data_IF_296381849396
#
_entry.id   IF_296381849396
#
_cell.length_a   1.000
_cell.length_b   1.000
_cell.length_c   1.000
_cell.angle_alpha   90.00
_cell.angle_beta   90.00
_cell.angle_gamma   90.00
#
_symmetry.space_group_name_H-M   'P 1'
#
loop_
_entity.id
_entity.type
_entity.pdbx_description
1 polymer ?
#
# COMPACT_ATOMS: atom_id res chain seq x y z
N UNK A 1 -2.08 19.77 52.76
CA UNK A 1 -0.89 18.59 51.67
C UNK A 1 -1.19 18.73 50.53
N UNK A 2 -0.40 19.07 49.95
CA UNK A 2 -0.24 19.29 48.04
C UNK A 2 -0.16 17.91 47.22
N UNK A 3 -1.88 17.60 47.07
CA UNK A 3 -2.17 16.78 46.07
C UNK A 3 -1.20 16.49 45.00
N UNK A 4 -0.86 15.05 45.11
CA UNK A 4 -0.16 14.33 44.00
C UNK A 4 -0.74 14.41 42.51
N UNK A 5 -0.74 15.35 41.53
CA UNK A 5 -1.09 15.02 40.53
C UNK A 5 -0.56 13.96 39.47
N UNK A 6 -1.14 12.97 39.30
CA UNK A 6 -0.84 12.32 38.71
C UNK A 6 -0.38 12.46 37.10
N UNK A 7 1.07 12.51 36.77
CA UNK A 7 1.81 12.72 35.93
C UNK A 7 1.51 11.91 34.75
N UNK A 8 0.61 11.82 33.60
CA UNK A 8 0.26 10.63 32.95
C UNK A 8 1.14 10.53 32.34
N UNK A 9 1.73 9.45 31.98
CA UNK A 9 3.15 8.74 31.80
C UNK A 9 2.54 8.95 29.78
N UNK A 10 3.43 10.08 29.65
CA UNK A 10 3.03 9.91 28.21
C UNK A 10 3.44 9.28 27.24
N UNK A 11 2.34 8.39 26.79
CA UNK A 11 2.31 6.68 25.57
C UNK A 11 3.57 7.30 24.89
N UNK A 12 4.66 6.59 24.81
CA UNK A 12 6.21 6.93 24.08
C UNK A 12 5.16 6.11 22.28
N UNK A 13 5.26 7.02 21.93
CA UNK A 13 4.85 6.86 20.36
C UNK A 13 6.11 6.05 19.52
N UNK A 14 6.15 5.18 18.95
CA UNK A 14 7.08 4.57 17.99
C UNK A 14 6.89 4.95 16.65
N UNK A 15 8.20 5.03 16.07
CA UNK A 15 7.96 5.46 14.45
C UNK A 15 8.76 3.93 14.25
N UNK A 16 8.20 3.74 12.57
CA UNK A 16 9.29 2.58 11.92
C UNK A 16 8.88 3.17 10.63
N UNK A 17 10.44 2.68 9.70
CA UNK A 17 10.25 2.97 8.27
C UNK A 17 10.69 1.94 7.76
N UNK A 18 10.47 1.09 6.82
CA UNK A 18 9.70 0.50 6.19
C UNK A 18 10.34 0.68 4.20
N UNK A 19 11.04 -0.13 3.67
CA UNK A 19 11.31 0.14 2.70
C UNK A 19 10.22 -0.62 2.00
N UNK A 20 9.76 -0.03 0.91
CA UNK A 20 8.51 0.31 -0.22
C UNK A 20 8.95 0.79 -1.40
N UNK A 21 8.18 0.35 -2.39
CA UNK A 21 8.26 0.60 -3.87
C UNK A 21 7.49 1.53 -4.10
N UNK A 22 7.95 2.87 -4.86
CA UNK A 22 6.98 4.08 -5.50
C UNK A 22 7.10 3.75 -7.14
N UNK A 23 5.98 4.24 -7.50
CA UNK A 23 5.74 5.08 -8.81
C UNK A 23 5.03 6.07 -8.86
N UNK A 24 5.73 7.20 -8.78
CA UNK A 24 5.51 8.59 -8.55
C UNK A 24 5.22 8.71 -10.28
N UNK A 25 3.94 9.79 -10.54
CA UNK A 25 3.59 10.06 -11.78
C UNK A 25 4.39 10.83 -12.38
N UNK A 26 5.62 12.03 -11.94
CA UNK A 26 6.31 12.46 -12.14
C UNK A 26 7.48 12.66 -12.48
N UNK A 27 7.70 10.95 -12.02
CA UNK A 27 9.00 9.97 -12.14
C UNK A 27 8.94 9.24 -13.65
N UNK A 28 9.74 8.66 -14.00
CA UNK A 28 10.61 8.22 -15.16
C UNK A 28 10.38 6.15 -14.99
N UNK A 29 10.75 5.83 -13.83
CA UNK A 29 11.18 4.96 -12.97
C UNK A 29 10.45 4.97 -12.06
N UNK A 30 10.25 3.28 -11.45
CA UNK A 30 9.62 3.29 -10.05
C UNK A 30 11.43 2.98 -9.17
N UNK A 31 11.38 3.32 -7.64
CA UNK A 31 12.06 3.80 -6.80
C UNK A 31 11.54 3.15 -5.68
N UNK A 32 12.84 2.95 -4.49
CA UNK A 32 12.52 2.58 -2.98
C UNK A 32 13.10 3.35 -2.19
N UNK A 33 11.43 3.74 -1.17
CA UNK A 33 12.10 4.68 -0.14
C UNK A 33 11.02 4.19 1.14
N UNK A 34 11.77 4.99 2.06
CA UNK A 34 11.35 4.69 3.73
C UNK A 34 9.77 5.50 3.68
N UNK A 35 9.26 4.34 3.87
CA UNK A 35 7.75 4.48 4.57
C UNK A 35 7.78 4.69 5.93
N UNK A 36 7.87 6.00 6.45
CA UNK A 36 7.33 5.85 7.84
C UNK A 36 5.59 5.88 7.90
N UNK A 37 5.98 5.01 9.67
CA UNK A 37 4.78 4.35 10.28
C UNK A 37 5.18 4.26 11.31
N UNK A 38 3.57 4.84 12.34
CA UNK A 38 3.24 5.28 13.04
C UNK A 38 2.57 3.96 14.29
N UNK A 39 3.05 3.26 15.17
CA UNK A 39 3.16 2.04 15.90
C UNK A 39 1.28 1.81 16.69
N UNK A 40 1.14 3.34 16.51
CA UNK A 40 -0.49 3.75 17.74
C UNK A 40 -1.64 3.73 16.41
N UNK A 41 -1.22 3.25 15.21
CA UNK A 41 -2.43 3.43 14.59
C UNK A 41 -1.79 1.77 13.49
N UNK A 42 -3.40 2.11 12.76
CA UNK A 42 -3.12 0.94 11.62
C UNK A 42 -1.93 1.02 10.52
N UNK A 43 -1.41 0.05 10.65
CA UNK A 43 0.49 -0.02 9.76
C UNK A 43 0.01 0.79 8.71
N UNK A 44 -1.08 -0.18 8.02
CA UNK A 44 -1.26 -0.03 6.00
C UNK A 44 -2.28 1.04 6.06
N UNK A 45 -3.02 1.70 6.87
CA UNK A 45 -4.05 2.68 6.71
C UNK A 45 -2.96 4.31 6.75
N UNK A 46 -2.10 4.04 7.16
CA UNK A 46 -0.96 5.64 7.01
C UNK A 46 -0.18 5.99 6.10
N UNK A 47 -1.10 5.21 4.79
CA UNK A 47 0.12 5.40 3.82
C UNK A 47 -0.21 6.75 2.77
N UNK A 48 -0.86 7.76 3.19
CA UNK A 48 -0.68 9.01 3.18
C UNK A 48 0.51 9.83 2.95
N UNK A 49 1.28 8.74 4.26
CA UNK A 49 2.67 9.72 4.40
C UNK A 49 3.69 9.57 3.14
N UNK A 50 3.43 8.42 2.71
CA UNK A 50 4.14 7.67 2.00
C UNK A 50 4.27 8.82 0.65
N UNK A 51 2.87 9.02 0.52
CA UNK A 51 2.64 10.26 -0.80
C UNK A 51 2.80 11.61 -0.82
N UNK A 52 3.22 11.97 0.07
CA UNK A 52 3.98 13.48 0.67
C UNK A 52 2.48 14.70 0.24
N UNK A 53 1.95 13.74 0.81
CA UNK A 53 0.47 15.16 0.98
C UNK A 53 0.44 15.43 2.03
N UNK A 54 0.80 16.92 1.12
CA UNK A 54 0.09 18.47 2.01
C UNK A 54 -1.25 18.57 1.62
N UNK A 55 -1.69 17.43 1.17
CA UNK A 55 -3.52 17.72 0.69
C UNK A 55 -4.43 16.72 1.31
N UNK A 56 -4.85 16.82 2.35
CA UNK A 56 -5.89 15.16 3.10
C UNK A 56 -6.81 14.98 2.02
N UNK A 57 -7.58 15.39 1.27
CA UNK A 57 -8.80 15.04 0.12
C UNK A 57 -8.14 13.94 -0.71
N UNK A 58 -7.12 13.55 -0.60
CA UNK A 58 -6.88 12.26 -2.03
C UNK A 58 -7.23 10.78 -1.51
N UNK A 59 -7.79 10.40 -2.39
CA UNK A 59 -9.06 8.93 -1.99
C UNK A 59 -7.59 7.91 -2.12
N UNK A 60 -7.60 7.16 -1.61
CA UNK A 60 -6.07 5.91 -1.40
C UNK A 60 -7.03 4.82 -1.62
N UNK A 61 -6.83 4.02 -1.96
CA UNK A 61 -7.38 2.84 -2.82
C UNK A 61 -6.25 1.44 -2.50
N UNK A 62 -6.62 0.72 -1.70
CA UNK A 62 -5.98 -0.50 -1.19
C UNK A 62 -6.21 -1.77 -1.48
N UNK A 63 -4.98 -2.50 -1.64
CA UNK A 63 -5.08 -3.87 -2.73
C UNK A 63 -4.28 -4.79 -1.86
N UNK A 64 -4.69 -5.95 -1.33
CA UNK A 64 -3.63 -6.95 -1.42
C UNK A 64 -3.72 -7.97 -2.27
N UNK A 65 -2.16 -8.09 -2.52
CA UNK A 65 -2.10 -9.13 -3.63
C UNK A 65 -1.03 -10.14 -3.13
N UNK A 66 -1.17 -11.36 -3.33
CA UNK A 66 -0.01 -12.57 -3.52
C UNK A 66 0.43 -12.63 -4.22
N UNK A 67 1.56 -12.70 -5.02
CA UNK A 67 2.73 -13.37 -5.85
C UNK A 67 2.69 -15.29 -5.40
N UNK A 68 2.60 -16.42 -6.08
CA UNK A 68 2.86 -16.76 -5.95
C UNK A 68 4.00 -17.45 -6.99
N UNK A 69 5.27 -18.13 -6.41
CA UNK A 69 6.56 -18.50 -7.13
C UNK A 69 7.04 -19.57 -6.86
N UNK A 70 6.59 -20.70 -7.40
CA UNK A 70 6.79 -22.14 -7.18
C UNK A 70 6.20 -22.23 -5.85
N UNK A 71 6.64 -22.82 -5.16
CA UNK A 71 6.08 -23.20 -3.55
C UNK A 71 6.04 -22.30 -2.66
N UNK A 72 5.79 -20.97 -3.25
CA UNK A 72 6.47 -19.98 -2.29
C UNK A 72 5.23 -18.78 -2.70
N UNK A 73 4.93 -18.26 -1.66
CA UNK A 73 4.37 -16.79 -1.38
C UNK A 73 4.64 -15.37 -0.95
N UNK A 74 4.23 -14.51 -1.62
CA UNK A 74 4.87 -12.74 -1.54
C UNK A 74 3.94 -12.63 -1.45
N UNK A 75 3.66 -11.75 -0.65
CA UNK A 75 1.98 -11.01 -0.31
C UNK A 75 2.77 -9.01 -0.51
N UNK A 76 1.96 -8.44 -1.33
CA UNK A 76 2.13 -6.91 -0.87
C UNK A 76 1.00 -6.26 -1.23
N UNK A 77 0.94 -4.99 -0.03
CA UNK A 77 -0.19 -4.20 -0.06
C UNK A 77 0.28 -2.79 -1.62
N UNK A 78 -0.57 -3.16 -2.07
CA UNK A 78 -0.70 -2.10 -3.22
C UNK A 78 -1.81 -0.87 -2.69
N UNK A 79 -1.00 0.40 -2.60
CA UNK A 79 -1.70 1.21 -2.50
C UNK A 79 -1.84 2.41 -3.34
N UNK A 80 -2.90 2.76 -3.81
CA UNK A 80 -2.99 3.76 -5.32
C UNK A 80 -4.24 5.12 -4.83
N UNK A 81 -3.08 5.86 -4.87
CA UNK A 81 -3.29 7.69 -4.43
C UNK A 81 -4.87 7.69 -6.33
N UNK A 82 -5.56 8.43 -5.85
CA UNK A 82 -6.41 8.96 -7.02
C UNK A 82 -6.54 10.81 -6.46
N UNK A 83 -6.54 11.31 -7.43
CA UNK A 83 -7.72 12.82 -7.05
C UNK A 83 -7.64 13.44 -8.12
N UNK A 84 -8.31 13.76 -8.17
CA UNK A 84 -8.83 14.98 -9.43
C UNK A 84 -7.53 15.50 -10.00
N UNK A 85 -7.32 15.94 -11.11
CA UNK A 85 -6.31 16.81 -11.77
C UNK A 85 -4.63 16.06 -11.37
N UNK A 86 -4.69 14.38 -11.35
CA UNK A 86 -3.62 13.62 -11.13
C UNK A 86 -3.23 13.28 -12.85
N UNK A 87 -2.33 13.25 -13.00
CA UNK A 87 -1.63 12.94 -14.66
C UNK A 87 -1.64 11.43 -14.83
N UNK A 88 -1.23 10.42 -16.17
CA UNK A 88 -1.29 9.53 -16.19
C UNK A 88 0.12 9.36 -15.37
N UNK A 89 0.15 7.99 -14.72
CA UNK A 89 1.54 7.65 -14.45
C UNK A 89 2.48 7.45 -15.55
N UNK A 90 3.20 7.93 -15.58
CA UNK A 90 4.72 7.29 -17.13
C UNK A 90 5.08 6.13 -16.71
N UNK A 91 5.50 5.64 -15.33
CA UNK A 91 6.11 4.78 -15.17
C UNK A 91 5.39 3.39 -15.23
N UNK A 92 3.89 3.42 -15.35
CA UNK A 92 2.86 2.42 -15.61
C UNK A 92 2.66 2.41 -17.17
N UNK A 93 2.85 3.37 -17.84
CA UNK A 93 2.34 3.16 -19.14
C UNK A 93 3.43 2.43 -19.74
N UNK A 94 5.14 2.56 -19.19
CA UNK A 94 5.75 1.53 -19.88
C UNK A 94 5.84 0.40 -18.93
N UNK A 95 5.37 -0.38 -18.25
CA UNK A 95 5.14 -1.38 -17.76
C UNK A 95 3.94 -2.04 -18.64
N UNK A 96 3.28 -1.21 -19.06
CA UNK A 96 1.80 -1.73 -19.56
C UNK A 96 0.94 -1.80 -18.94
N UNK A 97 0.62 -0.97 -18.48
CA UNK A 97 -0.29 -0.78 -16.82
C UNK A 97 -0.76 1.33 -17.07
N UNK A 98 -1.58 1.01 -16.54
CA UNK A 98 -2.56 2.93 -16.69
C UNK A 98 -3.19 3.34 -15.33
N UNK A 99 -2.78 4.32 -15.07
CA UNK A 99 -3.30 4.69 -13.45
C UNK A 99 -3.22 6.02 -13.86
N UNK A 100 -3.86 6.81 -12.82
CA UNK A 100 -3.62 8.54 -12.74
C UNK A 100 -3.02 8.70 -10.93
N UNK A 101 -2.41 8.81 -11.21
CA UNK A 101 -1.28 8.87 -9.52
C UNK A 101 -0.36 7.89 -9.39
N UNK A 102 -0.26 9.10 -7.85
CA UNK A 102 0.94 7.60 -7.67
C UNK A 102 0.67 6.36 -6.91
N UNK A 103 1.28 5.14 -6.65
CA UNK A 103 1.20 4.30 -6.36
C UNK A 103 2.22 3.92 -5.33
N UNK A 104 2.16 3.43 -3.81
CA UNK A 104 3.20 2.86 -3.14
C UNK A 104 3.13 1.08 -2.90
N UNK A 105 3.72 0.63 -3.30
CA UNK A 105 3.62 -1.07 -3.11
C UNK A 105 4.62 -1.06 -1.69
N UNK A 106 4.12 -1.72 -0.84
CA UNK A 106 4.77 -2.43 0.85
C UNK A 106 4.69 -3.96 0.35
N UNK A 107 5.91 -4.60 1.43
CA UNK A 107 5.81 -6.07 1.52
C UNK A 107 5.15 -6.37 2.45
N UNK A 108 4.28 -7.39 2.78
CA UNK A 108 3.61 -7.32 4.10
C UNK A 108 4.14 -8.99 4.64
N UNK A 109 4.10 -8.91 5.89
CA UNK A 109 5.06 -10.26 6.44
C UNK A 109 3.98 -11.40 6.66
N UNK A 110 4.44 -12.75 5.97
CA UNK A 110 3.45 -14.02 6.06
C UNK A 110 2.56 -14.26 7.57
N UNK A 111 3.51 -13.77 8.40
CA UNK A 111 3.29 -14.16 9.98
C UNK A 111 2.20 -13.15 10.71
N UNK A 112 2.12 -12.06 9.42
CA UNK A 112 1.18 -10.68 10.39
C UNK A 112 0.51 -10.51 9.53
N UNK A 113 -0.49 -10.15 8.61
CA UNK A 113 -0.48 -9.28 7.42
C UNK A 113 -0.77 -8.53 7.60
N UNK A 114 -0.85 -7.60 8.48
CA UNK A 114 -1.57 -6.16 9.12
C UNK A 114 -0.13 -5.41 9.24
N UNK A 115 1.44 -6.36 9.09
CA UNK A 115 2.28 -5.69 9.44
C UNK A 115 3.50 -5.84 8.36
N UNK A 116 3.81 -4.64 7.37
CA UNK A 116 4.54 -3.83 6.56
C UNK A 116 5.85 -5.25 7.20
N UNK A 117 6.63 -5.11 5.96
CA UNK A 117 8.01 -5.88 6.02
C UNK A 117 9.07 -5.08 4.86
N UNK A 118 10.32 -5.34 5.33
CA UNK A 118 11.43 -4.80 4.04
C UNK A 118 11.27 -5.09 3.00
N UNK A 119 11.15 -4.85 1.83
CA UNK A 119 11.14 -4.86 0.67
C UNK A 119 12.36 -5.01 0.66
N UNK A 120 13.02 -6.32 -0.52
CA UNK A 120 14.36 -6.65 -0.80
C UNK A 120 14.64 -7.64 -1.76
N UNK A 121 15.59 -7.91 -2.56
CA UNK A 121 16.44 -8.90 -3.35
C UNK A 121 15.21 -8.87 -4.92
N UNK A 122 14.68 -9.91 -4.90
CA UNK A 122 13.77 -10.10 -6.09
C UNK A 122 12.04 -9.23 -6.13
N UNK A 123 11.76 -9.00 -4.64
CA UNK A 123 10.86 -8.32 -4.61
C UNK A 123 10.39 -6.72 -5.64
N UNK A 124 11.58 -6.09 -6.23
CA UNK A 124 11.62 -5.24 -7.08
C UNK A 124 10.38 -5.59 -8.10
N UNK A 125 11.01 -6.92 -8.89
CA UNK A 125 10.16 -7.23 -9.98
C UNK A 125 9.02 -8.25 -9.91
N UNK A 126 8.75 -8.97 -8.55
CA UNK A 126 7.61 -8.85 -8.24
C UNK A 126 6.44 -8.30 -7.65
N UNK A 127 6.68 -6.58 -7.45
CA UNK A 127 6.05 -5.38 -7.31
C UNK A 127 5.63 -4.95 -8.81
N UNK A 128 6.58 -4.70 -9.73
CA UNK A 128 6.42 -4.21 -10.75
C UNK A 128 4.99 -5.06 -11.82
N UNK A 129 5.31 -6.61 -11.86
CA UNK A 129 4.33 -7.26 -11.92
C UNK A 129 2.91 -7.78 -10.95
N UNK A 130 3.08 -6.73 -10.28
CA UNK A 130 2.20 -6.99 -9.06
C UNK A 130 1.12 -5.67 -9.62
N UNK A 131 1.80 -4.49 -9.70
CA UNK A 131 1.27 -3.44 -10.11
C UNK A 131 0.61 -3.67 -11.47
N UNK A 132 1.47 -3.86 -12.54
CA UNK A 132 0.86 -4.07 -13.62
C UNK A 132 -0.25 -5.14 -14.23
N UNK A 133 -0.46 -5.96 -13.04
CA UNK A 133 -1.57 -6.65 -12.82
C UNK A 133 -3.03 -6.58 -12.58
N UNK A 134 -2.31 -5.49 -11.82
CA UNK A 134 -3.54 -5.11 -10.78
C UNK A 134 -4.14 -3.99 -11.17
N UNK A 135 -3.77 -2.60 -11.82
CA UNK A 135 -3.86 -1.76 -12.22
C UNK A 135 -4.35 -1.24 -13.42
N UNK A 136 -5.12 -1.28 -14.08
CA UNK A 136 -5.51 -1.11 -15.79
C UNK A 136 -6.46 0.02 -16.23
N UNK A 137 -6.91 -0.17 -17.36
CA UNK A 137 -7.25 1.14 -17.97
C UNK A 137 -8.83 1.22 -17.30
N UNK A 138 -9.72 -0.04 -17.89
CA UNK A 138 -10.60 0.00 -18.40
C UNK A 138 -11.60 -0.88 -17.28
N UNK A 139 -12.09 -0.86 -16.20
CA UNK A 139 -12.54 -1.90 -15.58
C UNK A 139 -12.95 -1.53 -14.11
N UNK A 140 -13.82 -0.40 -13.99
CA UNK A 140 -14.56 0.06 -12.94
C UNK A 140 -15.91 -1.01 -13.28
N UNK A 141 -15.76 -2.30 -13.20
CA UNK A 141 -17.39 -3.21 -13.16
C UNK A 141 -16.88 -4.48 -13.30
N UNK A 142 -15.34 -5.09 -13.30
CA UNK A 142 -15.07 -6.21 -12.75
C UNK A 142 -13.50 -6.61 -12.79
N UNK A 143 -13.40 -6.25 -11.53
CA UNK A 143 -12.68 -7.44 -10.70
C UNK A 143 -13.15 -9.23 -10.44
N UNK A 144 -12.67 -10.11 -11.28
CA UNK A 144 -13.11 -10.91 -10.85
C UNK A 144 -13.38 -11.03 -9.12
N UNK A 145 -12.58 -10.61 -8.70
CA UNK A 145 -13.19 -10.95 -7.08
C UNK A 145 -12.71 -9.38 -6.11
N UNK A 146 -13.67 -8.92 -5.81
CA UNK A 146 -13.57 -7.63 -5.04
C UNK A 146 -15.05 -7.84 -4.12
N UNK A 147 -15.24 -7.75 -2.74
CA UNK A 147 -16.53 -7.86 -2.21
C UNK A 147 -15.94 -5.99 -1.56
N UNK A 148 -17.54 -5.71 -1.80
CA UNK A 148 -18.19 -4.99 -1.79
C UNK A 148 -17.78 -3.11 -1.01
N UNK A 149 -17.03 -2.37 -1.02
CA UNK A 149 -16.40 -1.27 -0.15
C UNK A 149 -17.69 -1.46 1.19
N UNK A 150 -16.39 -1.71 2.20
CA UNK A 150 -16.69 -1.49 3.72
C UNK A 150 -17.63 -0.39 3.90
N UNK A 151 -19.21 -0.87 4.46
CA UNK A 151 -19.57 -0.42 5.78
C UNK A 151 -19.48 -0.87 7.06
N UNK A 152 -18.94 -0.65 7.35
CA UNK A 152 -18.76 -1.20 8.66
C UNK A 152 -19.46 -2.47 9.44
N UNK A 153 -18.29 -3.16 10.22
CA UNK A 153 -18.95 -4.35 11.09
C UNK A 153 -19.06 -5.93 10.33
N UNK A 154 -17.78 -6.29 9.66
CA UNK A 154 -17.98 -7.50 9.91
C UNK A 154 -16.61 -8.44 9.07
N UNK A 155 -15.87 -9.54 10.28
CA UNK A 155 -14.56 -10.34 9.53
C UNK A 155 -15.16 -10.62 8.19
N UNK A 156 -15.40 -10.27 6.96
CA UNK A 156 -15.01 -10.87 5.53
C UNK A 156 -14.01 -11.18 5.24
N UNK A 157 -13.76 -12.51 4.78
CA UNK A 157 -12.98 -13.18 3.98
C UNK A 157 -12.61 -12.22 2.76
N UNK A 158 -11.60 -11.64 2.64
CA UNK A 158 -11.34 -10.71 1.58
C UNK A 158 -10.36 -11.95 0.49
N UNK A 159 -11.17 -11.22 -0.59
CA UNK A 159 -10.92 -12.04 -1.83
C UNK A 159 -9.63 -11.48 -2.17
N UNK A 160 -8.69 -12.37 -1.99
CA UNK A 160 -7.10 -11.25 -2.41
C UNK A 160 -6.58 -12.13 -3.82
N UNK A 161 -6.85 -11.24 -4.40
CA UNK A 161 -6.00 -11.86 -5.60
C UNK A 161 -4.75 -12.48 -5.84
N UNK A 162 -5.04 -13.95 -6.24
CA UNK A 162 -3.43 -14.78 -6.44
C UNK A 162 -2.98 -14.66 -7.55
N UNK A 163 -2.18 -14.10 -8.37
CA UNK A 163 -1.16 -13.92 -8.97
C UNK A 163 -0.04 -14.98 -9.27
N UNK A 164 0.16 -16.26 -10.08
CA UNK A 164 0.97 -16.96 -10.36
C UNK A 164 2.00 -16.13 -11.72
N UNK A 165 3.01 -16.37 -10.86
CA UNK A 165 4.79 -15.91 -12.29
C UNK A 165 4.99 -17.25 -12.96
#
# INVERSE_FOLDING_TARGET
MPRKIPIHASKRVKYFAFRGRLYRQNEDRPFFANIMIQDTAPKLKQMHSAFGDIFPRSYIYDYRVVILEGRSSHEFQISCKKTIGLEYNKVLQKLGGQWNGDIVVMRIGKKNPSNPVDMGGKDAGRADFAVKKSVKPNGWGRSPLLPKALSTENDEQMNIPVLTL
#
